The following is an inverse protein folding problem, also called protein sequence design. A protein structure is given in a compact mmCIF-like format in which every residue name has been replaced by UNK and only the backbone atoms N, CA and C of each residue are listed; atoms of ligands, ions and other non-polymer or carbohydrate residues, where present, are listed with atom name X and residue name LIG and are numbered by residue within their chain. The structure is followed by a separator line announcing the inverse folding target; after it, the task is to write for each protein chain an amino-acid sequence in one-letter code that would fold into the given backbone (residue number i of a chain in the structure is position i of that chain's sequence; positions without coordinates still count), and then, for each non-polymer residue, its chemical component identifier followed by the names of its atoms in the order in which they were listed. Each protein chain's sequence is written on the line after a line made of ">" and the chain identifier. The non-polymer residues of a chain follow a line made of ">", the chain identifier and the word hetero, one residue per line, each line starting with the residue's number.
data_IF_818933599652
#
_entry.id   IF_818933599652
#
_cell.length_a   1.000
_cell.length_b   1.000
_cell.length_c   1.000
_cell.angle_alpha   90.00
_cell.angle_beta   90.00
_cell.angle_gamma   90.00
#
_symmetry.space_group_name_H-M   'P 1'
#
loop_
_entity.id
_entity.type
_entity.pdbx_description
1 polymer ?
#
# COMPACT_ATOMS: atom_id res chain seq x y z
N UNK A 1 -105.25 -4.53 118.52
CA UNK A 1 -104.02 -3.88 117.77
C UNK A 1 -104.08 -3.44 116.31
N UNK A 2 -104.00 -2.12 116.71
CA UNK A 2 -104.89 -0.80 115.95
C UNK A 2 -103.63 -1.29 114.04
N UNK A 3 -104.67 -0.75 113.42
CA UNK A 3 -104.70 -1.06 112.03
C UNK A 3 -104.23 0.83 111.31
N UNK A 4 -104.60 1.64 111.79
CA UNK A 4 -103.47 2.68 111.81
C UNK A 4 -102.40 2.84 112.21
N UNK A 5 -101.42 2.57 112.99
CA UNK A 5 -100.09 2.02 113.19
C UNK A 5 -99.19 1.34 112.32
N UNK A 6 -99.52 0.69 111.90
CA UNK A 6 -98.85 -0.11 110.37
C UNK A 6 -99.06 0.54 109.42
N UNK A 7 -100.34 1.55 109.02
CA UNK A 7 -99.96 2.25 107.48
C UNK A 7 -99.74 3.19 107.87
N UNK A 8 -99.37 4.27 109.24
CA UNK A 8 -98.44 4.83 109.97
C UNK A 8 -96.59 4.87 109.59
N UNK A 9 -96.67 3.13 109.65
CA UNK A 9 -95.07 2.73 109.88
C UNK A 9 -95.04 2.57 108.52
N UNK A 10 -95.74 1.84 107.65
CA UNK A 10 -95.53 1.53 106.26
C UNK A 10 -95.64 2.94 105.65
N UNK A 11 -95.90 3.99 105.83
CA UNK A 11 -95.69 5.18 104.65
C UNK A 11 -94.63 5.55 105.04
N UNK A 12 -93.87 5.62 106.33
CA UNK A 12 -92.60 6.03 107.14
C UNK A 12 -91.73 5.24 106.45
N UNK A 13 -91.90 3.88 106.74
CA UNK A 13 -90.99 2.82 105.58
C UNK A 13 -90.68 3.07 104.24
N UNK A 14 -91.86 3.49 103.72
CA UNK A 14 -92.02 3.77 102.24
C UNK A 14 -91.24 5.35 102.20
N UNK A 15 -91.33 6.28 102.90
CA UNK A 15 -90.53 7.89 102.61
C UNK A 15 -89.44 7.23 103.25
N UNK A 16 -88.89 6.71 104.08
CA UNK A 16 -87.69 5.93 104.34
C UNK A 16 -87.11 5.88 103.13
N UNK A 17 -87.55 4.34 102.54
CA UNK A 17 -87.54 4.05 101.46
C UNK A 17 -87.10 4.68 99.96
N UNK A 18 -88.23 5.66 99.83
CA UNK A 18 -87.91 7.27 99.14
C UNK A 18 -87.08 7.80 99.20
N UNK A 19 -86.33 8.03 100.28
CA UNK A 19 -85.28 8.77 100.76
C UNK A 19 -84.16 7.99 100.25
N UNK A 20 -83.71 7.31 100.84
CA UNK A 20 -83.05 6.32 100.59
C UNK A 20 -82.37 6.11 99.17
N UNK A 21 -83.95 6.00 97.95
CA UNK A 21 -83.80 5.55 96.23
C UNK A 21 -83.36 7.22 96.19
N UNK A 22 -84.24 8.13 96.53
CA UNK A 22 -83.55 9.48 95.90
C UNK A 22 -81.88 9.77 96.20
N UNK A 23 -81.83 9.50 97.21
CA UNK A 23 -80.19 9.32 97.74
C UNK A 23 -79.29 8.52 97.14
N UNK A 24 -79.90 7.31 97.10
CA UNK A 24 -79.02 6.12 95.83
C UNK A 24 -78.89 6.85 94.70
N UNK A 25 -79.73 7.27 93.77
CA UNK A 25 -80.14 7.83 92.33
C UNK A 25 -79.66 9.43 92.40
N UNK A 26 -78.89 10.36 93.64
CA UNK A 26 -78.17 11.19 93.87
C UNK A 26 -77.09 10.95 93.65
N UNK A 27 -76.56 9.89 94.88
CA UNK A 27 -75.22 9.32 94.26
C UNK A 27 -75.13 8.98 93.25
N UNK A 28 -75.73 7.59 92.58
CA UNK A 28 -75.80 7.35 90.62
C UNK A 28 -75.77 8.55 89.90
N UNK A 29 -76.50 9.49 89.89
CA UNK A 29 -76.51 11.05 89.29
C UNK A 29 -75.11 11.45 89.28
N UNK A 30 -74.62 11.38 90.46
CA UNK A 30 -73.32 12.37 90.42
C UNK A 30 -72.44 11.06 90.24
N UNK A 31 -72.25 10.22 90.45
CA UNK A 31 -71.01 9.04 89.98
C UNK A 31 -71.57 9.28 88.30
N UNK A 32 -72.27 9.01 88.11
CA UNK A 32 -72.60 9.06 86.55
C UNK A 32 -72.21 10.21 85.43
N UNK A 33 -72.14 11.76 86.62
CA UNK A 33 -71.46 12.96 86.02
C UNK A 33 -69.88 12.62 85.94
N UNK A 34 -69.78 12.40 86.90
CA UNK A 34 -68.26 12.35 86.90
C UNK A 34 -67.69 11.20 86.31
N UNK A 35 -68.32 10.12 85.62
CA UNK A 35 -67.89 9.26 85.03
C UNK A 35 -67.73 9.71 83.51
N UNK A 36 -69.44 10.56 83.26
CA UNK A 36 -69.08 11.31 81.76
C UNK A 36 -68.54 12.18 82.04
N UNK A 37 -67.87 13.25 82.88
CA UNK A 37 -66.87 13.86 82.92
C UNK A 37 -65.41 13.70 82.32
N UNK A 38 -64.94 12.46 83.17
CA UNK A 38 -63.92 11.72 83.25
C UNK A 38 -63.74 10.82 81.65
N UNK A 39 -64.62 10.77 80.97
CA UNK A 39 -64.88 10.06 79.44
C UNK A 39 -64.88 11.14 78.60
N UNK A 40 -65.56 12.18 79.13
CA UNK A 40 -65.59 13.39 78.21
C UNK A 40 -63.69 13.79 77.91
N UNK A 41 -63.39 14.01 79.34
CA UNK A 41 -61.31 14.45 78.95
C UNK A 41 -60.44 13.16 78.77
N UNK A 42 -60.93 12.18 78.73
CA UNK A 42 -60.06 10.58 78.01
C UNK A 42 -60.56 11.56 76.35
N UNK A 43 -61.39 11.27 76.44
CA UNK A 43 -62.20 11.68 74.66
C UNK A 43 -60.91 13.09 73.96
N UNK A 44 -61.01 13.77 75.40
CA UNK A 44 -60.50 15.29 74.73
C UNK A 44 -59.23 15.15 74.61
N UNK A 45 -58.28 14.23 75.62
CA UNK A 45 -57.03 13.90 75.51
C UNK A 45 -57.08 12.86 74.24
N UNK A 46 -57.56 11.76 74.23
CA UNK A 46 -57.75 10.93 72.49
C UNK A 46 -57.75 11.72 71.57
N UNK A 47 -58.49 12.89 71.48
CA UNK A 47 -58.63 13.52 69.89
C UNK A 47 -57.16 14.83 70.12
N UNK A 48 -56.66 14.99 71.01
CA UNK A 48 -55.68 16.37 71.08
C UNK A 48 -54.54 15.08 70.83
N UNK A 49 -54.07 14.26 71.31
CA UNK A 49 -53.04 12.74 71.04
C UNK A 49 -53.65 12.50 69.67
N UNK A 50 -54.12 12.24 68.96
CA UNK A 50 -55.27 11.76 67.85
C UNK A 50 -54.79 13.16 67.04
N UNK A 51 -54.36 14.48 66.93
CA UNK A 51 -54.35 15.45 66.03
C UNK A 51 -52.84 16.07 65.98
N UNK A 52 -52.46 15.47 66.96
CA UNK A 52 -50.76 15.39 67.71
C UNK A 52 -50.16 14.63 66.51
N UNK A 53 -50.91 12.94 66.46
CA UNK A 53 -50.39 12.52 65.72
C UNK A 53 -50.45 12.79 63.99
N UNK A 54 -51.64 13.13 63.92
CA UNK A 54 -51.67 13.42 62.62
C UNK A 54 -50.98 14.76 62.11
N UNK A 55 -50.74 15.47 62.79
CA UNK A 55 -49.70 16.58 62.68
C UNK A 55 -48.13 16.03 62.13
N UNK A 56 -47.83 15.27 63.30
CA UNK A 56 -46.34 14.75 63.33
C UNK A 56 -46.33 13.49 61.60
N UNK A 57 -47.25 13.05 61.45
CA UNK A 57 -47.93 12.63 60.65
C UNK A 57 -47.29 12.98 59.20
N UNK A 58 -47.87 14.07 59.30
CA UNK A 58 -47.92 15.41 58.09
C UNK A 58 -46.55 15.97 57.78
N UNK A 59 -46.04 16.59 59.08
CA UNK A 59 -44.93 16.68 58.78
C UNK A 59 -43.67 15.81 58.40
N UNK A 60 -43.63 14.69 59.18
CA UNK A 60 -42.81 13.53 58.22
C UNK A 60 -43.38 13.35 56.91
N UNK A 61 -44.04 12.86 56.83
CA UNK A 61 -44.94 12.98 55.26
C UNK A 61 -44.04 14.09 54.55
N UNK A 62 -44.16 15.20 54.95
CA UNK A 62 -43.61 16.60 54.03
C UNK A 62 -42.24 16.42 53.98
N UNK A 63 -41.77 16.18 54.89
CA UNK A 63 -40.21 15.89 54.91
C UNK A 63 -39.76 15.07 54.34
N UNK A 64 -40.00 14.04 54.14
CA UNK A 64 -39.95 12.63 53.15
C UNK A 64 -40.29 13.06 51.30
N UNK A 65 -41.17 13.72 51.49
CA UNK A 65 -41.19 14.63 50.42
C UNK A 65 -40.36 15.33 49.83
N UNK A 66 -40.37 16.21 50.51
CA UNK A 66 -39.24 16.94 50.09
C UNK A 66 -37.39 16.32 49.96
N UNK A 67 -37.03 15.13 50.56
CA UNK A 67 -35.91 14.32 50.07
C UNK A 67 -36.10 13.65 48.63
N UNK A 68 -37.61 13.22 48.91
CA UNK A 68 -37.70 12.12 47.44
C UNK A 68 -37.57 13.11 46.31
N UNK A 69 -37.95 14.39 46.32
CA UNK A 69 -38.05 15.62 45.34
C UNK A 69 -36.76 15.95 44.72
N UNK A 70 -35.48 15.80 45.84
CA UNK A 70 -34.00 16.55 45.83
C UNK A 70 -33.62 14.97 45.02
N UNK A 71 -33.96 13.60 45.34
CA UNK A 71 -33.73 12.61 44.73
C UNK A 71 -33.97 12.39 43.23
N UNK A 72 -35.65 12.40 42.86
CA UNK A 72 -35.62 12.41 41.71
C UNK A 72 -35.31 13.63 40.66
N UNK A 73 -34.93 14.86 41.49
CA UNK A 73 -34.21 15.86 40.17
C UNK A 73 -33.06 15.56 39.66
N UNK A 74 -32.18 14.94 40.90
CA UNK A 74 -30.96 13.93 40.66
C UNK A 74 -31.08 13.29 39.70
N UNK A 75 -31.98 12.37 39.72
CA UNK A 75 -32.20 11.35 38.52
C UNK A 75 -32.55 11.60 37.22
N UNK A 76 -33.51 12.56 37.49
CA UNK A 76 -33.63 13.25 35.87
C UNK A 76 -33.14 14.09 35.19
N UNK A 77 -32.43 14.68 36.30
CA UNK A 77 -31.16 15.29 35.50
C UNK A 77 -29.72 14.70 35.01
N UNK A 78 -29.54 13.72 35.70
CA UNK A 78 -28.44 12.20 35.17
C UNK A 78 -29.01 11.66 34.54
N UNK A 79 -30.42 11.35 33.89
CA UNK A 79 -30.81 10.27 33.00
C UNK A 79 -30.93 11.16 31.70
N UNK A 80 -31.47 12.53 31.71
CA UNK A 80 -31.04 13.50 30.50
C UNK A 80 -29.85 13.84 29.82
N UNK A 81 -28.77 13.57 31.04
CA UNK A 81 -27.36 13.85 30.60
C UNK A 81 -26.74 12.29 30.06
N UNK A 82 -27.56 11.00 30.61
CA UNK A 82 -27.12 10.01 29.89
C UNK A 82 -27.92 9.74 28.61
N UNK A 83 -28.95 10.19 28.12
CA UNK A 83 -29.48 9.98 26.92
C UNK A 83 -28.75 10.83 26.20
N UNK A 84 -28.31 12.33 25.74
CA UNK A 84 -27.72 13.02 25.71
C UNK A 84 -26.33 12.08 24.93
N UNK A 85 -25.49 11.49 25.91
CA UNK A 85 -24.47 10.07 25.80
C UNK A 85 -24.60 9.27 24.70
N UNK A 86 -25.76 8.97 25.09
CA UNK A 86 -26.18 7.69 24.35
C UNK A 86 -26.34 7.97 23.07
N UNK A 87 -26.87 9.04 22.90
CA UNK A 87 -26.97 9.12 21.23
C UNK A 87 -25.73 10.05 20.48
N UNK A 88 -24.88 10.28 21.35
CA UNK A 88 -23.65 10.75 20.57
C UNK A 88 -22.51 9.57 20.26
N UNK A 89 -23.09 8.55 21.15
CA UNK A 89 -22.22 7.32 21.30
C UNK A 89 -22.70 6.51 20.34
N UNK A 90 -24.35 6.33 19.92
CA UNK A 90 -24.72 5.71 18.92
C UNK A 90 -24.45 6.82 17.79
N UNK A 91 -24.19 7.84 16.82
CA UNK A 91 -24.03 8.28 15.86
C UNK A 91 -22.42 7.96 16.15
N UNK A 92 -21.68 7.59 17.02
CA UNK A 92 -20.12 7.63 17.02
C UNK A 92 -19.95 6.34 16.58
N UNK A 93 -20.78 4.97 16.38
CA UNK A 93 -20.81 3.67 15.84
C UNK A 93 -20.92 3.88 14.81
N UNK A 94 -22.15 4.69 14.10
CA UNK A 94 -22.69 4.65 12.73
C UNK A 94 -21.64 5.20 11.77
N UNK A 95 -20.61 6.48 12.43
CA UNK A 95 -20.22 7.08 11.77
C UNK A 95 -18.76 6.25 11.74
N UNK A 96 -18.48 5.64 12.73
CA UNK A 96 -17.48 4.40 12.56
C UNK A 96 -17.81 2.97 11.99
N UNK A 97 -18.80 2.76 11.73
CA UNK A 97 -18.94 1.69 10.71
C UNK A 97 -19.16 2.03 9.12
N UNK A 98 -19.09 3.40 8.90
CA UNK A 98 -19.30 4.02 7.58
C UNK A 98 -17.63 3.67 6.78
N UNK A 99 -16.76 4.44 8.01
CA UNK A 99 -15.79 4.28 7.76
C UNK A 99 -14.90 3.20 7.61
N UNK A 100 -15.33 2.45 8.40
CA UNK A 100 -14.67 0.90 8.40
C UNK A 100 -14.95 0.37 6.92
N UNK A 101 -16.36 0.71 6.21
CA UNK A 101 -16.77 -0.36 5.19
C UNK A 101 -15.99 0.93 4.07
N UNK A 102 -15.69 2.45 3.83
CA UNK A 102 -14.86 3.13 3.50
C UNK A 102 -13.44 2.17 3.04
N UNK A 103 -12.94 1.91 4.09
CA UNK A 103 -11.80 1.67 4.31
C UNK A 103 -11.81 -0.17 3.82
N UNK A 104 -12.11 -1.15 3.81
CA UNK A 104 -12.15 -2.33 3.63
C UNK A 104 -12.51 -2.36 1.93
N UNK A 105 -13.47 -1.45 1.36
CA UNK A 105 -13.26 -1.61 -0.14
C UNK A 105 -11.47 -0.96 -0.81
N UNK A 106 -11.08 -0.26 0.36
CA UNK A 106 -9.82 0.26 -0.49
C UNK A 106 -8.90 -0.83 -0.07
N UNK A 107 -8.96 -1.22 0.85
CA UNK A 107 -8.11 -2.41 0.95
C UNK A 107 -8.15 -3.53 0.37
N UNK A 108 -9.55 -4.13 -0.70
CA UNK A 108 -9.66 -4.73 -1.54
C UNK A 108 -9.25 -4.45 -2.94
N UNK A 109 -8.80 -3.11 -3.03
CA UNK A 109 -8.39 -1.89 -4.45
C UNK A 109 -6.96 -2.21 -4.20
N UNK A 110 -6.57 -1.78 -2.99
CA UNK A 110 -4.98 -2.54 -2.36
C UNK A 110 -4.71 -3.78 -2.57
N UNK A 111 -5.26 -4.65 -2.02
CA UNK A 111 -4.81 -6.12 -2.28
C UNK A 111 -4.53 -6.88 -3.89
N UNK A 112 -5.88 -6.13 -4.60
CA UNK A 112 -5.67 -6.48 -6.17
C UNK A 112 -4.70 -5.69 -6.90
N UNK A 113 -4.24 -4.07 -6.75
CA UNK A 113 -2.70 -3.60 -6.84
C UNK A 113 -1.35 -4.42 -6.53
N UNK A 114 -1.87 -4.79 -4.82
CA UNK A 114 -0.33 -5.47 -5.01
C UNK A 114 -0.25 -6.50 -5.52
N UNK A 115 -1.57 -7.58 -5.39
CA UNK A 115 -0.99 -8.79 -6.41
C UNK A 115 -0.31 -8.36 -7.81
N UNK A 116 -0.95 -7.35 -8.70
CA UNK A 116 -0.76 -7.30 -9.90
C UNK A 116 0.97 -6.45 -9.88
N UNK A 117 1.27 -5.58 -8.65
CA UNK A 117 2.42 -5.79 -8.76
C UNK A 117 3.31 -6.72 -8.78
N UNK A 118 3.16 -7.43 -7.82
CA UNK A 118 3.95 -8.56 -8.14
C UNK A 118 3.90 -9.64 -9.06
N UNK A 119 3.04 -9.59 -9.89
CA UNK A 119 2.77 -10.52 -11.34
C UNK A 119 3.51 -9.60 -12.33
N UNK A 120 3.64 -7.80 -12.16
CA UNK A 120 4.19 -7.38 -13.14
C UNK A 120 6.08 -7.63 -12.78
N UNK A 121 6.11 -7.72 -12.03
CA UNK A 121 7.48 -7.96 -11.04
C UNK A 121 8.35 -9.58 -11.82
N UNK A 122 7.66 -10.33 -11.29
CA UNK A 122 7.72 -11.44 -12.07
C UNK A 122 7.97 -11.35 -13.37
N UNK A 123 6.83 -10.97 -14.08
CA UNK A 123 7.27 -10.72 -15.38
C UNK A 123 8.65 -9.78 -16.23
N UNK A 124 8.67 -8.71 -15.30
CA UNK A 124 9.74 -8.09 -15.31
C UNK A 124 11.45 -8.58 -15.27
N UNK A 125 10.88 -9.70 -14.43
CA UNK A 125 12.43 -10.69 -13.96
C UNK A 125 12.77 -11.22 -15.26
N UNK A 126 11.91 -12.01 -15.67
CA UNK A 126 11.66 -13.05 -16.92
C UNK A 126 12.36 -12.18 -18.58
N UNK A 127 11.42 -10.93 -18.28
CA UNK A 127 12.10 -10.19 -19.20
C UNK A 127 13.59 -9.94 -19.10
N UNK A 128 14.31 -9.47 -18.16
CA UNK A 128 15.45 -9.42 -17.30
C UNK A 128 16.30 -10.46 -18.01
N UNK A 129 16.01 -11.52 -17.04
CA UNK A 129 16.65 -12.66 -17.53
C UNK A 129 17.15 -13.33 -19.30
N UNK A 130 15.68 -13.35 -19.99
CA UNK A 130 16.37 -12.93 -21.09
C UNK A 130 16.83 -12.11 -21.69
N UNK A 131 16.74 -10.78 -21.37
CA UNK A 131 17.93 -9.78 -22.06
C UNK A 131 19.38 -9.83 -21.48
N UNK A 132 19.83 -10.86 -20.60
CA UNK A 132 20.60 -10.94 -19.88
C UNK A 132 21.43 -12.10 -21.08
N UNK A 133 20.29 -12.88 -21.50
CA UNK A 133 20.40 -13.98 -22.20
C UNK A 133 21.35 -13.85 -23.60
N UNK A 134 20.79 -12.81 -24.17
CA UNK A 134 20.63 -12.48 -25.48
C UNK A 134 21.93 -11.53 -25.31
N UNK A 135 21.93 -10.27 -24.55
CA UNK A 135 23.34 -9.77 -24.43
C UNK A 135 24.49 -10.97 -24.01
N UNK A 136 24.79 -11.95 -23.41
CA UNK A 136 25.56 -12.75 -23.21
C UNK A 136 25.99 -13.92 -24.29
N UNK A 137 24.98 -13.97 -25.12
CA UNK A 137 25.11 -14.49 -26.98
C UNK A 137 25.42 -13.67 -28.01
N UNK A 138 24.88 -11.90 -27.92
CA UNK A 138 25.81 -11.03 -28.38
C UNK A 138 27.32 -10.95 -28.34
N UNK A 139 27.93 -11.29 -26.93
CA UNK A 139 28.80 -11.03 -26.42
C UNK A 139 29.78 -12.00 -26.84
N UNK A 140 29.36 -13.06 -27.14
CA UNK A 140 30.32 -14.49 -27.45
C UNK A 140 30.36 -14.49 -29.10
N UNK A 141 29.21 -13.96 -29.67
CA UNK A 141 29.55 -13.84 -31.03
C UNK A 141 31.10 -12.66 -31.25
N UNK A 142 30.51 -11.47 -30.78
CA UNK A 142 31.67 -10.23 -30.73
C UNK A 142 33.25 -11.08 -30.65
N UNK A 143 33.12 -11.93 -29.47
CA UNK A 143 34.05 -12.70 -29.10
C UNK A 143 34.56 -13.22 -30.31
N UNK A 144 33.60 -14.40 -30.93
CA UNK A 144 34.24 -14.83 -32.55
C UNK A 144 34.40 -13.98 -33.81
N UNK A 145 33.98 -13.27 -33.49
CA UNK A 145 34.51 -11.78 -34.63
C UNK A 145 36.22 -11.52 -34.54
N UNK A 146 35.85 -10.79 -32.98
CA UNK A 146 37.42 -10.80 -32.86
C UNK A 146 38.44 -12.21 -33.30
N UNK A 147 38.27 -12.87 -33.22
CA UNK A 147 39.16 -14.33 -33.24
C UNK A 147 39.05 -14.37 -34.76
N UNK A 148 38.13 -14.13 -34.92
CA UNK A 148 38.70 -14.30 -37.20
C UNK A 148 39.16 -13.15 -37.38
N UNK A 149 38.64 -12.01 -36.78
CA UNK A 149 39.58 -10.87 -37.16
C UNK A 149 40.85 -11.00 -36.77
N UNK A 150 41.76 -11.34 -35.69
CA UNK A 150 42.82 -12.35 -35.56
C UNK A 150 43.54 -13.06 -36.73
N UNK A 151 42.59 -13.97 -37.47
CA UNK A 151 42.98 -14.46 -38.58
C UNK A 151 43.44 -14.03 -39.56
N UNK A 152 42.33 -13.07 -39.92
CA UNK A 152 42.50 -12.14 -41.27
C UNK A 152 43.78 -11.43 -41.16
N UNK A 153 44.00 -10.50 -39.98
CA UNK A 153 45.19 -10.31 -39.48
C UNK A 153 46.54 -10.84 -39.97
N UNK A 154 46.66 -11.97 -39.44
CA UNK A 154 47.69 -13.06 -39.54
C UNK A 154 47.99 -13.36 -40.96
N UNK A 155 47.19 -13.60 -41.83
CA UNK A 155 46.74 -13.93 -43.50
C UNK A 155 47.81 -12.82 -43.53
N UNK A 156 46.90 -11.26 -43.28
CA UNK A 156 47.38 -10.24 -44.29
C UNK A 156 48.54 -10.10 -44.06
N UNK A 157 49.41 -10.18 -43.11
CA UNK A 157 51.30 -9.98 -42.72
C UNK A 157 51.93 -11.01 -42.99
N UNK A 158 51.22 -12.50 -43.38
CA UNK A 158 52.34 -13.33 -44.50
C UNK A 158 51.77 -13.09 -45.66
N UNK A 159 50.96 -12.60 -46.40
CA UNK A 159 50.66 -12.18 -47.18
C UNK A 159 51.75 -10.76 -47.62
N UNK A 160 51.82 -9.72 -47.28
CA UNK A 160 52.69 -8.98 -46.86
C UNK A 160 54.21 -9.54 -47.28
N UNK A 161 54.72 -10.83 -46.65
CA UNK A 161 55.69 -11.37 -46.56
C UNK A 161 56.38 -12.00 -47.95
N UNK A 162 55.51 -12.85 -47.87
CA UNK A 162 55.49 -13.17 -49.66
C UNK A 162 55.72 -12.22 -50.59
N UNK A 163 54.76 -11.12 -50.42
CA UNK A 163 54.80 -10.12 -51.56
C UNK A 163 56.01 -9.36 -51.20
N UNK A 164 56.81 -9.06 -50.38
CA UNK A 164 58.50 -8.83 -50.25
C UNK A 164 59.31 -9.57 -50.58
N UNK A 165 58.79 -10.76 -50.43
CA UNK A 165 60.05 -11.98 -51.20
C UNK A 165 59.64 -11.70 -52.60
N UNK A 166 58.29 -11.81 -53.39
CA UNK A 166 58.78 -11.87 -54.82
C UNK A 166 58.93 -10.95 -55.51
N UNK A 167 58.63 -9.48 -54.24
CA UNK A 167 59.38 -8.36 -55.50
C UNK A 167 60.98 -8.56 -55.10
N UNK A 168 61.43 -9.09 -54.00
CA UNK A 168 63.45 -9.42 -54.26
C UNK A 168 63.64 -10.33 -55.23
N UNK A 169 62.91 -11.44 -55.90
CA UNK A 169 63.13 -12.55 -56.51
C UNK A 169 62.86 -12.10 -57.98
N UNK A 170 61.75 -11.13 -57.70
CA UNK A 170 61.56 -9.90 -59.29
C UNK A 170 63.10 -9.78 -59.65
N UNK A 171 63.43 -8.46 -58.41
CA UNK A 171 64.64 -7.85 -58.48
C UNK A 171 65.91 -8.20 -59.09
N UNK A 172 66.18 -9.27 -58.27
CA UNK A 172 67.11 -10.91 -58.63
C UNK A 172 67.27 -11.11 -60.18
N UNK A 173 65.82 -11.27 -60.70
CA UNK A 173 65.65 -11.83 -62.33
C UNK A 173 66.20 -10.61 -63.07
N UNK A 174 65.58 -9.23 -62.69
CA UNK A 174 66.06 -8.03 -63.28
C UNK A 174 67.50 -7.72 -63.55
N UNK A 175 68.42 -7.82 -62.30
CA UNK A 175 69.59 -8.50 -62.37
C UNK A 175 70.44 -9.01 -63.60
N UNK A 176 69.85 -10.60 -63.39
CA UNK A 176 70.02 -10.95 -64.30
C UNK A 176 69.87 -10.53 -66.02
N UNK A 177 68.38 -9.97 -66.44
CA UNK A 177 68.40 -9.59 -67.43
C UNK A 177 68.96 -8.94 -67.50
N UNK A 178 69.59 -7.80 -66.87
CA UNK A 178 70.71 -6.87 -67.30
C UNK A 178 72.20 -7.46 -67.76
N UNK A 179 72.23 -8.62 -66.82
CA UNK A 179 73.69 -8.86 -67.45
C UNK A 179 73.30 -9.66 -68.82
N UNK A 180 72.11 -10.52 -69.08
CA UNK A 180 72.38 -10.96 -69.93
C UNK A 180 72.21 -9.96 -71.65
N UNK A 181 71.49 -9.10 -71.46
CA UNK A 181 71.49 -7.89 -72.35
C UNK A 181 72.70 -7.84 -72.93
N UNK A 182 73.67 -7.31 -71.46
CA UNK A 182 75.37 -7.11 -71.79
C UNK A 182 75.87 -8.16 -72.67
N UNK A 183 75.81 -8.95 -71.82
CA UNK A 183 76.56 -10.09 -73.24
C UNK A 183 75.93 -10.52 -74.25
N UNK A 184 74.42 -10.56 -74.84
CA UNK A 184 74.20 -9.91 -76.43
C UNK A 184 74.60 -8.88 -76.84
N UNK A 185 74.67 -7.78 -76.40
CA UNK A 185 74.96 -6.56 -76.97
C UNK A 185 76.39 -6.87 -76.78
N UNK A 186 77.56 -7.31 -76.58
CA UNK A 186 78.90 -8.07 -76.40
C UNK A 186 79.02 -9.01 -77.51
N UNK A 187 78.31 -10.04 -77.76
CA UNK A 187 78.06 -10.71 -78.75
C UNK A 187 77.74 -10.16 -80.14
N UNK A 188 76.95 -9.23 -79.80
CA UNK A 188 76.41 -8.06 -81.38
C UNK A 188 77.67 -7.54 -81.59
N UNK A 189 78.34 -6.88 -81.04
CA UNK A 189 79.56 -6.26 -81.40
C UNK A 189 80.60 -7.48 -82.17
N UNK A 190 81.23 -8.25 -81.27
CA UNK A 190 81.80 -9.87 -81.22
C UNK A 190 81.72 -10.35 -82.39
N UNK A 191 80.17 -10.50 -82.92
CA UNK A 191 79.83 -10.73 -84.29
C UNK A 191 80.47 -10.26 -85.68
N UNK A 192 80.33 -8.65 -85.57
CA UNK A 192 80.38 -7.46 -85.81
C UNK A 192 81.72 -7.72 -86.18
N UNK A 193 82.33 -7.72 -85.27
CA UNK A 193 83.77 -7.87 -85.65
C UNK A 193 84.56 -8.80 -86.25
N UNK A 194 83.74 -10.19 -86.39
CA UNK A 194 83.93 -11.23 -87.04
C UNK A 194 83.62 -11.14 -88.72
N UNK A 195 83.05 -10.19 -88.94
CA UNK A 195 81.97 -10.31 -90.25
C UNK A 195 82.45 -9.16 -90.79
N UNK A 196 83.38 -8.48 -90.18
CA UNK A 196 84.83 -7.29 -90.62
C UNK A 196 85.61 -7.71 -91.21
N UNK A 197 86.44 -8.39 -90.15
CA UNK A 197 87.51 -9.46 -90.53
C UNK A 197 87.19 -10.63 -91.66
N UNK A 198 85.93 -11.02 -91.26
CA UNK A 198 85.83 -12.02 -92.66
C UNK A 198 85.47 -11.15 -94.04
N UNK A 199 85.17 -10.17 -94.21
CA UNK A 199 85.21 -9.39 -95.95
C UNK A 199 86.06 -9.13 -95.97
N UNK A 200 87.40 -9.25 -94.94
CA UNK A 200 88.74 -8.71 -94.76
C UNK A 200 89.50 -9.45 -95.51
N UNK A 201 89.26 -10.72 -95.43
CA UNK A 201 89.81 -11.82 -95.68
C UNK A 201 89.35 -12.80 -97.38
N UNK A 202 88.31 -12.29 -97.50
CA UNK A 202 88.36 -12.21 -99.02
C UNK A 202 87.54 -13.72 -99.56
N UNK A 203 87.89 -14.17 -100.56
CA UNK A 203 86.47 -15.48 -100.68
C UNK A 203 87.03 -16.93 -99.61
N UNK A 204 88.20 -16.65 -98.97
CA UNK A 204 88.81 -17.75 -97.78
C UNK A 204 87.50 -17.04 -96.83
N UNK A 205 87.61 -16.36 -96.40
CA UNK A 205 86.47 -15.60 -95.31
C UNK A 205 84.76 -15.77 -95.42
N UNK A 206 84.67 -16.30 -96.68
CA UNK A 206 82.31 -16.19 -97.02
C UNK A 206 81.90 -17.03 -96.09
N UNK A 207 82.58 -18.24 -95.78
CA UNK A 207 81.76 -19.46 -94.87
C UNK A 207 81.96 -18.59 -93.48
N UNK A 208 83.02 -17.85 -93.05
CA UNK A 208 83.10 -16.99 -91.71
C UNK A 208 81.86 -16.12 -91.81
N UNK A 209 82.26 -15.59 -92.89
CA UNK A 209 81.03 -13.85 -92.98
C UNK A 209 79.54 -14.63 -92.70
N UNK A 210 79.21 -15.58 -93.40
CA UNK A 210 77.69 -16.34 -93.07
C UNK A 210 77.37 -16.63 -91.88
N UNK A 211 78.61 -17.08 -90.70
CA UNK A 211 78.50 -17.79 -89.24
C UNK A 211 77.89 -15.77 -88.49
N UNK A 212 79.01 -15.52 -89.03
CA UNK A 212 79.32 -14.20 -87.52
C UNK A 212 77.85 -13.25 -88.60
N UNK A 213 77.31 -12.95 -89.24
CA UNK A 213 76.34 -12.71 -89.93
C UNK A 213 74.84 -13.33 -89.01
N UNK A 214 74.92 -14.46 -88.90
CA UNK A 214 73.97 -15.41 -88.47
C UNK A 214 74.38 -15.45 -86.45
N UNK A 215 75.20 -15.29 -86.03
CA UNK A 215 75.33 -15.23 -84.50
C UNK A 215 74.99 -13.45 -84.17
N UNK A 216 75.10 -12.18 -85.61
CA UNK A 216 74.59 -10.86 -85.27
C UNK A 216 72.97 -11.21 -85.01
N UNK A 217 72.62 -12.24 -85.65
CA UNK A 217 70.69 -11.72 -86.02
C UNK A 217 70.17 -12.42 -84.21
N UNK A 218 71.38 -13.28 -84.07
CA UNK A 218 70.84 -14.25 -82.53
C UNK A 218 71.19 -13.20 -81.32
N UNK A 219 72.42 -12.82 -81.72
CA UNK A 219 72.26 -11.62 -80.46
C UNK A 219 70.99 -10.11 -80.46
N UNK A 220 70.61 -10.01 -81.70
CA UNK A 220 69.84 -9.07 -81.30
C UNK A 220 68.59 -9.32 -81.19
N UNK A 221 67.93 -10.66 -81.70
CA UNK A 221 67.06 -11.50 -81.00
C UNK A 221 67.05 -11.63 -79.65
N UNK A 222 68.45 -11.92 -79.10
CA UNK A 222 68.34 -11.95 -77.28
C UNK A 222 68.44 -10.64 -76.81
N UNK A 223 68.84 -9.72 -77.48
CA UNK A 223 68.60 -8.30 -76.86
C UNK A 223 66.80 -7.91 -76.70
N UNK A 224 66.91 -8.15 -78.05
CA UNK A 224 64.75 -7.98 -77.90
C UNK A 224 63.68 -8.92 -76.98
N UNK A 225 64.38 -9.92 -76.90
CA UNK A 225 63.53 -11.23 -76.27
C UNK A 225 63.79 -10.50 -74.83
N UNK A 226 65.38 -10.27 -74.39
CA UNK A 226 65.82 -9.45 -73.18
C UNK A 226 64.82 -8.40 -72.07
N UNK A 227 64.15 -7.29 -73.30
CA UNK A 227 63.95 -6.31 -73.34
C UNK A 227 62.35 -6.64 -72.71
N UNK A 228 61.72 -7.36 -73.67
CA UNK A 228 60.78 -8.35 -73.40
C UNK A 228 60.24 -8.81 -72.12
N UNK A 229 61.31 -9.55 -71.53
CA UNK A 229 61.35 -9.84 -70.18
C UNK A 229 61.60 -8.49 -69.07
N UNK A 230 62.26 -8.00 -69.47
CA UNK A 230 62.33 -6.92 -68.70
C UNK A 230 61.68 -5.78 -68.17
N UNK A 231 60.51 -5.73 -69.37
CA UNK A 231 59.23 -5.08 -68.97
C UNK A 231 58.50 -5.75 -68.22
N UNK A 232 58.56 -7.27 -68.76
CA UNK A 232 57.23 -8.23 -67.46
C UNK A 232 57.55 -8.18 -66.28
N UNK A 233 59.27 -8.14 -66.14
CA UNK A 233 59.94 -8.02 -64.82
C UNK A 233 59.27 -6.62 -63.81
N UNK A 234 59.89 -5.30 -64.89
CA UNK A 234 59.39 -4.24 -64.08
C UNK A 234 57.62 -4.34 -63.63
N UNK A 235 57.22 -5.24 -64.52
CA UNK A 235 55.06 -5.02 -63.80
C UNK A 235 54.93 -6.19 -62.92
N UNK A 236 56.02 -6.61 -62.56
CA UNK A 236 56.20 -7.60 -61.68
C UNK A 236 56.47 -6.91 -60.42
N UNK A 237 57.35 -6.28 -60.57
CA UNK A 237 57.77 -5.01 -59.33
C UNK A 237 56.60 -4.28 -59.58
N UNK A 238 56.19 -3.56 -60.11
CA UNK A 238 55.32 -2.85 -59.86
C UNK A 238 53.96 -2.76 -59.11
N UNK A 239 53.02 -4.52 -59.84
CA UNK A 239 52.17 -4.80 -58.64
C UNK A 239 52.72 -5.79 -57.57
N UNK A 240 53.83 -6.37 -57.33
CA UNK A 240 54.00 -6.54 -55.73
C UNK A 240 54.02 -5.24 -54.96
N UNK A 241 54.96 -4.43 -55.39
CA UNK A 241 54.61 -2.39 -54.12
C UNK A 241 53.93 -2.56 -54.37
N UNK A 242 52.25 -2.35 -55.36
CA UNK A 242 51.20 -2.45 -55.62
C UNK A 242 50.00 -2.66 -54.01
N UNK A 243 50.33 -4.07 -54.08
CA UNK A 243 50.40 -5.08 -53.19
C UNK A 243 50.46 -4.81 -51.90
N UNK A 244 51.82 -5.02 -51.53
CA UNK A 244 52.13 -4.50 -50.38
C UNK A 244 51.75 -3.13 -49.52
N UNK A 245 51.19 -2.18 -50.35
CA UNK A 245 50.52 -1.37 -50.10
C UNK A 245 49.02 -1.02 -49.71
N UNK A 246 48.71 -2.00 -50.87
CA UNK A 246 47.09 -2.88 -49.80
C UNK A 246 47.46 -3.53 -48.96
N UNK A 247 48.06 -4.37 -48.72
CA UNK A 247 48.06 -5.14 -47.77
C UNK A 247 48.35 -4.46 -46.57
N UNK A 248 49.42 -3.17 -46.38
CA UNK A 248 49.20 -2.08 -45.40
C UNK A 248 48.29 -1.71 -44.70
N UNK A 249 47.37 -1.25 -45.95
CA UNK A 249 45.56 -0.61 -46.06
C UNK A 249 44.67 -1.63 -45.20
N UNK A 250 44.99 -2.65 -45.49
CA UNK A 250 44.16 -3.83 -45.08
C UNK A 250 44.39 -4.14 -43.19
N UNK A 251 45.85 -3.64 -43.51
CA UNK A 251 46.05 -4.58 -41.79
C UNK A 251 45.48 -3.27 -40.72
N UNK A 252 45.66 -1.65 -41.57
CA UNK A 252 45.43 -0.55 -40.18
C UNK A 252 43.79 -1.03 -40.72
N UNK A 253 42.89 -1.26 -41.47
CA UNK A 253 41.31 -1.22 -41.32
C UNK A 253 41.06 -1.95 -40.65
N UNK A 254 41.81 -3.58 -40.43
CA UNK A 254 41.78 -4.22 -39.31
C UNK A 254 41.96 -4.32 -38.12
N UNK A 255 43.10 -3.18 -38.01
CA UNK A 255 43.26 -2.99 -36.42
C UNK A 255 41.72 -1.93 -35.73
N UNK A 256 41.46 -1.20 -36.80
CA UNK A 256 40.12 -0.18 -36.87
C UNK A 256 38.96 -1.17 -36.31
N UNK A 257 38.99 -2.07 -37.14
CA UNK A 257 37.36 -3.16 -36.74
C UNK A 257 37.96 -3.80 -35.48
N UNK A 258 38.90 -3.93 -34.94
CA UNK A 258 39.65 -4.61 -33.52
C UNK A 258 39.21 -4.13 -32.62
N UNK A 259 39.45 -2.60 -32.73
CA UNK A 259 38.99 -2.14 -31.72
C UNK A 259 37.86 -1.98 -31.50
N UNK A 260 36.90 -1.44 -32.19
CA UNK A 260 35.17 -1.23 -32.02
C UNK A 260 34.50 -2.76 -31.75
N UNK A 261 35.18 -4.26 -32.83
CA UNK A 261 34.67 -4.85 -32.18
C UNK A 261 34.72 -5.26 -30.24
N UNK A 262 36.06 -4.68 -30.07
CA UNK A 262 36.34 -4.76 -28.51
C UNK A 262 35.38 -3.52 -27.56
N UNK A 263 35.39 -2.35 -28.31
CA UNK A 263 33.83 -1.75 -27.72
C UNK A 263 33.01 -2.28 -27.11
N UNK A 264 32.49 -2.92 -28.62
CA UNK A 264 30.96 -3.40 -28.33
C UNK A 264 31.01 -4.52 -27.57
N UNK A 265 32.48 -5.40 -27.73
CA UNK A 265 32.39 -6.55 -26.16
C UNK A 265 32.15 -6.15 -25.16
N UNK A 266 32.45 -5.27 -24.58
CA UNK A 266 32.56 -4.05 -23.37
C UNK A 266 31.14 -3.38 -22.92
N UNK A 267 30.76 -3.02 -24.09
CA UNK A 267 29.17 -2.18 -24.05
C UNK A 267 28.55 -3.48 -23.86
N UNK A 268 28.50 -5.31 -24.28
CA UNK A 268 27.66 -5.56 -23.73
C UNK A 268 27.70 -6.34 -22.72
N UNK A 269 28.78 -6.38 -22.15
CA UNK A 269 29.47 -6.62 -20.74
C UNK A 269 28.43 -6.09 -19.66
N UNK A 270 28.77 -4.34 -20.13
CA UNK A 270 28.04 -3.19 -19.32
C UNK A 270 26.47 -3.67 -19.47
N UNK A 271 25.93 -3.89 -20.10
CA UNK A 271 24.59 -4.38 -20.38
C UNK A 271 24.02 -5.73 -19.59
N UNK A 272 25.03 -6.97 -19.44
CA UNK A 272 25.02 -8.16 -18.45
C UNK A 272 24.53 -7.59 -17.02
N UNK A 273 25.82 -6.77 -16.51
CA UNK A 273 25.57 -6.04 -15.42
C UNK A 273 24.53 -4.85 -14.93
N UNK A 274 24.15 -4.36 -15.98
CA UNK A 274 22.82 -3.58 -15.54
C UNK A 274 21.32 -4.47 -15.58
N UNK A 275 21.33 -5.42 -16.49
CA UNK A 275 20.26 -6.48 -16.73
C UNK A 275 20.48 -7.44 -15.12
N UNK A 276 21.56 -7.48 -14.77
CA UNK A 276 21.71 -8.45 -13.31
C UNK A 276 21.37 -7.49 -12.38
N UNK A 277 21.59 -6.13 -12.06
CA UNK A 277 21.22 -5.31 -11.35
C UNK A 277 19.69 -5.00 -11.19
N UNK A 278 18.85 -5.13 -12.33
CA UNK A 278 17.61 -4.75 -12.78
C UNK A 278 16.87 -6.13 -12.70
N UNK A 279 17.36 -7.21 -12.55
CA UNK A 279 16.71 -8.53 -11.79
C UNK A 279 16.41 -9.00 -10.49
N UNK A 280 17.62 -8.49 -9.90
CA UNK A 280 17.86 -8.24 -8.26
C UNK A 280 17.16 -6.93 -7.62
N UNK A 281 16.61 -6.10 -8.37
CA UNK A 281 15.86 -4.75 -7.96
C UNK A 281 14.60 -5.24 -8.28
N UNK A 282 13.79 -6.13 -9.41
CA UNK A 282 12.99 -7.13 -9.56
C UNK A 282 12.47 -8.00 -8.33
N UNK A 283 13.23 -8.89 -8.28
CA UNK A 283 13.23 -9.49 -7.19
C UNK A 283 12.67 -8.90 -5.90
N UNK A 284 13.41 -7.78 -5.41
CA UNK A 284 13.29 -7.35 -4.44
C UNK A 284 11.50 -6.31 -4.07
N UNK A 285 11.01 -6.18 -4.87
CA UNK A 285 10.38 -5.36 -5.40
C UNK A 285 9.09 -6.91 -5.25
N UNK A 286 8.66 -8.08 -5.85
CA UNK A 286 8.37 -8.86 -5.34
C UNK A 286 8.10 -9.39 -3.78
N UNK A 287 9.21 -9.50 -3.66
CA UNK A 287 9.67 -9.85 -2.42
C UNK A 287 9.00 -8.46 -1.00
N UNK A 288 8.99 -7.61 -1.80
CA UNK A 288 8.01 -6.28 -0.88
C UNK A 288 6.70 -6.58 -1.29
N UNK A 289 6.07 -7.15 -2.67
CA UNK A 289 4.35 -7.30 -2.35
C UNK A 289 4.25 -8.37 -1.81
N UNK A 290 4.55 -8.58 -1.64
CA UNK A 290 4.28 -10.56 -0.87
C UNK A 290 4.01 -10.07 0.56
N UNK A 291 5.23 -9.12 1.22
CA UNK A 291 5.14 -8.50 2.16
C UNK A 291 3.59 -7.72 2.63
N UNK A 292 3.90 -6.98 1.43
CA UNK A 292 2.73 -5.80 1.52
C UNK A 292 1.19 -6.96 1.98
N UNK A 293 1.37 -7.62 0.74
CA UNK A 293 -0.03 -8.79 0.62
C UNK A 293 -0.13 -9.24 2.16
N UNK A 294 0.92 -9.80 3.06
CA UNK A 294 0.57 -10.28 4.32
C UNK A 294 0.18 -8.96 5.15
N UNK A 295 0.44 -8.24 5.06
CA UNK A 295 0.17 -6.59 5.78
C UNK A 295 -1.29 -6.41 5.49
N UNK A 296 -1.21 -6.42 3.95
CA UNK A 296 -2.69 -6.06 3.80
C UNK A 296 -4.40 -7.01 4.45
N UNK A 297 -3.74 -8.54 4.50
CA UNK A 297 -4.31 -9.59 5.08
C UNK A 297 -4.59 -9.37 6.49
N UNK A 298 -3.36 -8.59 7.67
CA UNK A 298 -3.62 -8.52 9.06
C UNK A 298 -4.55 -7.27 8.97
N UNK A 299 -4.27 -6.08 8.31
CA UNK A 299 -5.67 -5.20 8.54
C UNK A 299 -6.64 -4.89 8.11
N UNK A 300 -6.92 -5.86 6.95
CA UNK A 300 -8.27 -6.61 6.80
C UNK A 300 -9.18 -6.98 8.08
N UNK A 301 -8.45 -8.20 8.95
CA UNK A 301 -8.89 -8.65 9.98
C UNK A 301 -8.91 -7.62 10.81
N UNK A 302 -8.58 -6.56 11.13
CA UNK A 302 -8.41 -5.82 12.20
C UNK A 302 -9.61 -4.71 12.09
N UNK A 303 -10.07 -4.68 10.40
CA UNK A 303 -11.44 -4.26 9.80
C UNK A 303 -12.29 -5.12 9.89
N UNK A 304 -12.70 -5.97 10.27
CA UNK A 304 -13.43 -6.95 10.68
C UNK A 304 -13.87 -6.87 12.24
N UNK A 305 -12.98 -6.89 13.22
CA UNK A 305 -12.41 -6.50 14.42
C UNK A 305 -13.12 -4.94 14.53
N UNK A 306 -13.32 -4.05 14.26
CA UNK A 306 -13.19 -2.98 14.46
C UNK A 306 -14.77 -2.97 13.70
N UNK A 307 -15.15 -2.94 13.00
CA UNK A 307 -16.59 -3.51 12.37
C UNK A 307 -17.70 -3.91 13.30
N UNK A 308 -17.28 -5.26 13.83
CA UNK A 308 -17.81 -6.26 14.98
C UNK A 308 -17.34 -5.40 16.34
N UNK A 309 -17.12 -4.38 17.09
CA UNK A 309 -17.22 -3.86 17.69
C UNK A 309 -17.86 -2.59 17.95
N UNK A 310 -17.82 -2.09 16.63
CA UNK A 310 -18.74 -0.87 16.16
C UNK A 310 -20.40 -1.07 15.97
N UNK A 311 -21.02 -2.95 15.59
CA UNK A 311 -21.71 -3.19 15.82
C UNK A 311 -22.69 -3.59 16.87
N UNK A 312 -21.60 -4.19 17.75
CA UNK A 312 -21.71 -4.30 19.50
C UNK A 312 -21.73 -2.81 20.05
N UNK A 313 -21.36 -1.92 19.69
CA UNK A 313 -21.45 -0.41 20.26
C UNK A 313 -22.93 -0.04 20.43
N UNK A 314 -23.09 0.08 18.87
CA UNK A 314 -24.30 0.42 18.11
C UNK A 314 -25.73 -0.46 19.19
N UNK A 315 -25.29 -1.84 19.40
CA UNK A 315 -26.29 -2.56 20.02
C UNK A 315 -26.69 -1.89 21.37
N UNK A 316 -25.69 -2.10 22.33
CA UNK A 316 -24.72 -1.35 23.50
C UNK A 316 -25.72 -0.26 23.57
N UNK A 317 -26.05 0.82 22.77
CA UNK A 317 -26.17 2.31 22.91
C UNK A 317 -27.39 1.82 22.54
N UNK A 318 -28.17 1.15 21.95
CA UNK A 318 -29.66 1.20 21.55
C UNK A 318 -30.68 0.46 23.08
N UNK A 319 -29.63 -0.07 23.95
CA UNK A 319 -29.69 -0.85 25.21
C UNK A 319 -30.22 -0.23 26.17
N UNK A 320 -28.82 1.14 26.11
CA UNK A 320 -28.90 2.05 26.94
C UNK A 320 -29.92 3.02 27.03
N UNK A 321 -30.30 3.21 25.54
CA UNK A 321 -31.21 4.14 25.14
C UNK A 321 -32.68 4.14 25.95
N UNK A 322 -33.29 2.33 25.74
CA UNK A 322 -34.29 2.00 26.34
C UNK A 322 -34.37 2.03 27.91
N UNK A 323 -32.75 2.17 28.67
CA UNK A 323 -32.90 1.61 30.11
C UNK A 323 -33.06 3.13 30.81
N UNK A 324 -32.35 4.48 29.91
CA UNK A 324 -32.74 6.12 30.25
C UNK A 324 -34.09 6.19 29.88
N UNK A 325 -34.88 5.89 28.80
CA UNK A 325 -35.79 6.20 28.59
C UNK A 325 -36.86 5.68 29.66
N UNK A 326 -36.77 4.28 30.62
CA UNK A 326 -37.62 3.84 31.30
C UNK A 326 -37.03 4.57 32.57
N UNK A 327 -35.94 4.95 33.30
CA UNK A 327 -35.70 5.93 34.46
C UNK A 327 -36.25 6.89 33.95
N UNK A 328 -36.52 7.46 33.07
CA UNK A 328 -37.27 8.98 32.76
C UNK A 328 -38.24 8.63 33.66
N UNK A 329 -38.65 7.73 32.68
CA UNK A 329 -40.54 7.18 33.03
C UNK A 329 -40.87 6.94 34.60
N UNK A 330 -40.11 6.04 35.26
CA UNK A 330 -40.15 6.25 36.49
C UNK A 330 -40.14 7.43 37.49
N UNK A 331 -38.66 7.88 37.06
CA UNK A 331 -38.86 9.28 37.98
C UNK A 331 -39.78 9.94 37.30
N UNK A 332 -40.80 10.09 36.16
CA UNK A 332 -42.02 11.42 36.42
C UNK A 332 -43.17 10.50 37.24
N UNK A 333 -43.50 8.90 37.38
CA UNK A 333 -44.29 8.58 38.00
C UNK A 333 -44.01 8.88 39.69
N UNK A 334 -42.20 8.83 39.83
CA UNK A 334 -42.09 9.34 41.26
C UNK A 334 -42.28 10.52 41.69
N UNK A 335 -42.18 11.75 40.96
CA UNK A 335 -42.75 12.88 40.63
C UNK A 335 -44.13 12.98 41.18
N UNK A 336 -44.97 12.39 40.00
CA UNK A 336 -46.36 12.71 40.82
C UNK A 336 -47.21 11.86 42.23
N UNK A 337 -45.96 10.87 42.60
CA UNK A 337 -46.55 10.15 43.45
C UNK A 337 -46.05 11.31 45.24
N UNK A 338 -44.59 12.10 44.45
CA UNK A 338 -44.42 12.87 45.96
C UNK A 338 -45.39 14.05 45.64
N UNK A 339 -46.23 14.76 44.49
CA UNK A 339 -46.89 15.21 44.33
C UNK A 339 -48.40 15.13 45.15
N UNK A 340 -49.00 13.76 45.60
CA UNK A 340 -50.09 13.44 46.01
C UNK A 340 -49.61 13.15 47.20
N UNK A 341 -48.18 13.12 47.73
CA UNK A 341 -47.92 12.68 49.53
C UNK A 341 -47.95 14.09 49.83
N UNK A 342 -47.51 15.03 49.03
CA UNK A 342 -47.57 16.94 49.63
C UNK A 342 -48.93 17.07 49.75
N UNK A 343 -50.01 16.59 48.93
CA UNK A 343 -51.67 16.93 48.56
C UNK A 343 -51.74 16.41 50.22
N UNK A 344 -51.39 15.16 50.22
CA UNK A 344 -52.26 14.12 51.64
C UNK A 344 -51.93 14.94 53.06
N UNK A 345 -50.35 15.36 52.89
CA UNK A 345 -49.67 15.62 54.04
C UNK A 345 -50.04 17.30 54.27
N UNK A 346 -49.88 18.18 53.54
CA UNK A 346 -50.87 19.53 53.03
C UNK A 346 -52.24 20.00 53.60
N UNK A 347 -52.63 18.92 54.50
CA UNK A 347 -53.96 19.29 54.95
C UNK A 347 -54.74 20.52 54.78
N UNK A 348 -55.64 20.39 53.32
CA UNK A 348 -56.21 21.96 53.53
C UNK A 348 -57.10 21.10 52.28
N UNK A 349 -58.87 21.84 52.13
CA UNK A 349 -59.97 20.85 51.04
C UNK A 349 -59.35 22.47 50.14
N UNK A 350 -58.46 22.47 49.20
CA UNK A 350 -58.34 23.62 48.58
C UNK A 350 -59.71 23.28 46.95
N UNK A 351 -60.75 23.58 47.21
CA UNK A 351 -61.65 23.55 46.66
C UNK A 351 -61.29 23.87 45.06
N UNK A 352 -61.84 22.81 44.34
CA UNK A 352 -61.84 22.71 43.05
C UNK A 352 -62.12 24.08 42.50
N UNK A 353 -61.76 24.79 41.61
CA UNK A 353 -61.97 25.65 40.38
C UNK A 353 -61.84 25.40 39.24
N UNK A 354 -62.22 24.52 38.61
CA UNK A 354 -62.69 24.26 37.28
C UNK A 354 -62.27 25.30 36.26
N UNK A 355 -61.27 25.58 35.31
CA UNK A 355 -61.75 26.91 34.39
C UNK A 355 -61.13 26.16 33.33
N UNK A 356 -61.00 26.13 32.11
CA UNK A 356 -60.87 25.66 30.81
C UNK A 356 -59.65 26.06 29.95
N UNK A 357 -58.52 25.24 29.75
CA UNK A 357 -57.41 25.95 28.99
C UNK A 357 -57.50 25.35 27.58
N UNK A 358 -57.79 26.17 27.03
CA UNK A 358 -58.56 25.89 25.14
C UNK A 358 -57.71 25.37 24.51
N UNK A 359 -58.15 24.56 23.39
CA UNK A 359 -57.24 23.78 22.35
C UNK A 359 -56.43 24.95 21.49
N UNK A 360 -55.43 25.10 21.79
CA UNK A 360 -53.97 25.73 20.56
C UNK A 360 -53.58 24.71 19.49
N UNK A 361 -54.39 24.65 18.39
CA UNK A 361 -54.46 24.07 17.27
C UNK A 361 -52.74 24.73 16.89
N UNK A 362 -51.69 24.13 16.47
CA UNK A 362 -50.38 24.64 15.78
C UNK A 362 -49.69 23.15 15.14
N UNK A 363 -50.20 23.00 13.94
CA UNK A 363 -49.51 22.52 12.74
C UNK A 363 -48.79 23.39 12.37
N UNK A 364 -47.56 22.80 12.24
CA UNK A 364 -46.40 22.95 10.66
C UNK A 364 -45.40 21.59 10.97
N UNK A 365 -45.42 21.00 10.06
CA UNK A 365 -45.16 20.69 8.82
C UNK A 365 -43.40 20.86 8.11
N UNK A 366 -43.26 19.99 7.99
CA UNK A 366 -41.95 19.65 6.47
C UNK A 366 -40.92 20.13 6.99
N UNK A 367 -39.80 19.56 6.85
CA UNK A 367 -38.67 19.08 6.33
C UNK A 367 -37.84 17.61 5.92
N UNK A 368 -38.47 18.02 4.14
CA UNK A 368 -37.75 16.01 3.68
C UNK A 368 -36.61 17.12 3.24
#
# INVERSE_FOLDING_TARGET
>A
RDEIGRLADGLRVMVDNLKTKIAEADEKSAQAAVAAQEARAAMAQAEEAKAQAERAKAEGMLQAAGRLEGVVGVVSSASEQLAAQVEQSSRGAQIQSQRVAETATAMEEMNATVLEVARNASQAAETSDQARGQAEDGSRVVGRVVDGIGQVQREALELKSDMANLGQQAESIGRIMNVISDIADQTNLLALNAAIEAARAGDAGRGFAVVADEVRKLAEKTMNATKEVGEAISGIQQGTASSVQGVERAVRRIDEATELAGQSGQSLQRIVKLVETASDQVRSIATASEQQSAASEEINRSIEEISRVSAETSEGMRQSALAVEELSRQAQELQSLIAEMQSEGGGSPAVVTSAPKALGSGRRALGA
#
